data_IF_590679551105
#
_entry.id   IF_590679551105
#
_cell.length_a   1.000
_cell.length_b   1.000
_cell.length_c   1.000
_cell.angle_alpha   90.00
_cell.angle_beta   90.00
_cell.angle_gamma   90.00
#
_symmetry.space_group_name_H-M   'P 1'
#
loop_
_entity.id
_entity.type
_entity.pdbx_description
1 polymer ?
#
# COMPACT_ATOMS: atom_id res chain seq x y z
N UNK A 1 2.39 -0.78 -0.45
CA UNK A 1 3.43 0.15 0.02
C UNK A 1 4.38 0.65 -0.47
N UNK A 2 4.88 1.76 -1.04
CA UNK A 2 6.25 2.33 -2.06
C UNK A 2 7.20 2.98 -1.15
N UNK A 3 7.94 2.44 -1.21
CA UNK A 3 9.01 2.86 -0.69
C UNK A 3 9.97 2.33 0.77
N UNK A 4 11.37 2.61 1.12
CA UNK A 4 11.87 2.07 2.26
C UNK A 4 11.19 2.44 3.72
N UNK A 5 11.07 1.27 4.76
CA UNK A 5 10.67 0.91 6.00
C UNK A 5 9.16 0.94 6.31
N UNK A 6 8.41 1.32 4.97
CA UNK A 6 6.80 1.23 4.86
C UNK A 6 6.45 -0.16 5.17
N UNK A 7 7.62 -1.28 4.62
CA UNK A 7 7.10 -2.67 5.00
C UNK A 7 7.01 -2.61 6.32
N UNK A 8 7.20 -2.61 7.28
CA UNK A 8 7.31 -2.72 8.72
C UNK A 8 5.51 -2.16 8.85
N UNK A 9 5.63 -0.68 8.50
CA UNK A 9 4.80 0.08 8.76
C UNK A 9 3.33 -0.70 8.26
N UNK A 10 3.19 -1.48 7.37
CA UNK A 10 2.33 -2.22 6.87
C UNK A 10 2.48 -3.62 7.62
N UNK A 11 3.50 -4.16 8.05
CA UNK A 11 3.04 -5.46 8.72
C UNK A 11 2.56 -5.17 10.26
N UNK A 12 2.52 -4.07 11.00
CA UNK A 12 2.14 -3.17 11.92
C UNK A 12 0.91 -3.01 11.73
N UNK A 13 0.07 -2.52 10.79
CA UNK A 13 -1.20 -2.51 10.27
C UNK A 13 -1.91 -3.58 9.89
N UNK A 14 -1.36 -4.43 9.76
CA UNK A 14 -1.61 -6.08 9.43
C UNK A 14 -2.35 -6.60 11.05
N UNK A 15 -1.33 -6.10 12.03
CA UNK A 15 -1.68 -6.76 13.18
C UNK A 15 -3.34 -6.16 13.70
N UNK A 16 -2.85 -4.06 13.69
CA UNK A 16 -3.77 -3.34 14.33
C UNK A 16 -5.13 -3.99 13.60
N UNK A 17 -5.05 -4.05 12.55
CA UNK A 17 -6.65 -4.24 11.84
C UNK A 17 -6.65 -5.72 11.91
N UNK A 18 -6.56 -6.61 11.98
CA UNK A 18 -6.53 -8.12 12.07
C UNK A 18 -7.16 -8.86 13.51
N UNK A 19 -6.09 -8.16 14.77
CA UNK A 19 -6.75 -8.27 15.79
C UNK A 19 -7.62 -7.48 16.48
N UNK A 20 -7.53 -6.30 15.89
CA UNK A 20 -8.98 -5.58 16.44
C UNK A 20 -9.69 -5.58 15.95
N UNK A 21 -10.32 -6.11 14.51
CA UNK A 21 -11.46 -6.13 13.91
C UNK A 21 -12.11 -7.45 13.51
N UNK A 22 -11.19 -8.42 13.81
CA UNK A 22 -11.50 -10.06 13.50
C UNK A 22 -12.03 -10.40 14.61
N UNK A 23 -13.07 -10.58 15.11
CA UNK A 23 -13.93 -10.89 16.49
C UNK A 23 -15.18 -11.27 16.15
N UNK A 24 -15.33 -12.59 17.44
CA UNK A 24 -16.31 -13.22 17.49
C UNK A 24 -17.29 -12.35 17.94
N UNK A 25 -18.47 -12.98 17.55
CA UNK A 25 -20.12 -12.03 18.08
C UNK A 25 -21.13 -12.93 18.36
N UNK A 26 -21.21 -12.67 19.82
CA UNK A 26 -22.27 -13.54 20.58
C UNK A 26 -23.54 -13.51 19.73
N UNK A 27 -24.42 -14.68 19.37
CA UNK A 27 -25.52 -15.02 18.47
C UNK A 27 -25.19 -14.68 17.04
N UNK A 28 -23.79 -14.03 16.79
CA UNK A 28 -23.78 -13.68 14.98
C UNK A 28 -23.00 -14.23 14.48
N UNK A 29 -22.30 -14.14 12.95
CA UNK A 29 -21.41 -14.51 12.20
C UNK A 29 -20.69 -13.98 12.81
N UNK A 30 -19.32 -14.23 13.16
CA UNK A 30 -17.97 -13.34 13.22
C UNK A 30 -17.91 -12.38 11.93
N UNK A 31 -16.82 -11.26 12.26
CA UNK A 31 -16.85 -10.41 11.45
C UNK A 31 -15.31 -9.31 11.24
N UNK A 32 -14.82 -9.70 10.25
CA UNK A 32 -13.69 -9.05 10.26
C UNK A 32 -13.21 -9.10 8.98
N UNK A 33 -11.77 -7.97 8.31
CA UNK A 33 -11.32 -8.64 6.50
C UNK A 33 -10.04 -8.49 7.13
N UNK A 34 -9.73 -9.88 6.07
CA UNK A 34 -8.37 -10.32 6.33
C UNK A 34 -7.41 -8.74 5.79
N UNK A 35 -6.46 -8.34 6.04
CA UNK A 35 -5.41 -7.73 5.94
C UNK A 35 -4.38 -8.39 5.48
N UNK A 36 -3.98 -7.70 4.35
CA UNK A 36 -3.22 -7.98 3.49
C UNK A 36 -1.94 -6.75 3.00
N UNK A 37 -0.43 -7.39 2.94
CA UNK A 37 0.54 -6.37 2.36
C UNK A 37 1.26 -6.81 1.47
N UNK A 38 1.45 -6.07 0.73
CA UNK A 38 2.64 -5.58 -0.67
C UNK A 38 2.81 -5.12 -0.93
N UNK A 39 4.25 -4.68 -1.22
CA UNK A 39 5.11 -3.92 -1.39
C UNK A 39 5.79 -3.71 -2.92
N UNK A 40 5.64 -2.65 -3.46
CA UNK A 40 5.44 -2.03 -4.38
C UNK A 40 7.29 -1.46 -4.58
N UNK A 41 7.87 -2.54 -6.13
CA UNK A 41 7.59 -2.87 -6.88
C UNK A 41 7.14 -4.13 -7.01
N UNK A 42 8.11 -4.65 -6.33
CA UNK A 42 8.51 -5.98 -6.12
C UNK A 42 6.98 -6.92 -6.51
N UNK A 43 5.96 -6.52 -5.57
CA UNK A 43 4.61 -7.27 -5.67
C UNK A 43 3.85 -7.08 -6.95
N UNK A 44 4.42 -6.21 -7.90
CA UNK A 44 3.87 -5.90 -9.17
C UNK A 44 3.55 -7.73 -10.22
N UNK A 45 4.76 -8.09 -9.63
CA UNK A 45 5.64 -9.75 -10.07
C UNK A 45 4.83 -10.62 -9.53
N UNK A 46 4.29 -10.69 -8.30
CA UNK A 46 3.78 -11.53 -7.75
C UNK A 46 2.34 -11.73 -7.50
N UNK A 47 1.18 -10.58 -7.60
CA UNK A 47 0.15 -10.03 -6.99
C UNK A 47 -0.40 -9.83 -7.89
N UNK A 48 -0.30 -8.61 -8.74
CA UNK A 48 -0.82 -8.17 -9.49
C UNK A 48 -1.54 -8.50 -10.42
N UNK A 49 -1.28 -9.67 -10.90
CA UNK A 49 -1.89 -10.48 -11.61
C UNK A 49 -3.36 -10.94 -11.14
N UNK A 50 -3.63 -11.57 -9.79
CA UNK A 50 -4.43 -11.65 -9.04
C UNK A 50 -5.54 -10.61 -8.98
N UNK A 51 -4.66 -9.48 -8.28
CA UNK A 51 -5.51 -8.15 -8.00
C UNK A 51 -6.25 -7.45 -9.25
N UNK A 52 -5.89 -7.72 -10.50
CA UNK A 52 -6.29 -7.53 -11.78
C UNK A 52 -7.50 -8.31 -11.98
N UNK A 53 -7.20 -9.62 -12.39
CA UNK A 53 -7.98 -10.50 -12.81
C UNK A 53 -9.07 -11.84 -12.04
N UNK A 54 -8.54 -11.66 -10.62
CA UNK A 54 -9.35 -12.06 -9.60
C UNK A 54 -10.54 -11.36 -9.23
N UNK A 55 -11.06 -12.50 -8.26
CA UNK A 55 -12.54 -11.62 -7.50
C UNK A 55 -11.93 -10.23 -6.87
N UNK A 56 -13.47 -10.03 -7.23
CA UNK A 56 -13.51 -8.34 -6.32
C UNK A 56 -13.43 -7.84 -4.86
N UNK A 57 -12.76 -8.55 -4.00
CA UNK A 57 -13.16 -9.30 -2.68
C UNK A 57 -11.78 -8.17 -1.97
N UNK A 58 -10.85 -7.37 -2.63
CA UNK A 58 -10.21 -6.85 -2.39
C UNK A 58 -10.46 -4.94 -2.18
N UNK A 59 -10.02 -4.17 -1.11
CA UNK A 59 -9.50 -2.95 -1.35
C UNK A 59 -8.55 -2.68 -1.11
N UNK A 60 -7.86 -1.53 -1.93
CA UNK A 60 -6.31 -1.64 -2.05
C UNK A 60 -6.48 -0.15 -1.03
N UNK A 61 -4.80 -0.05 -0.35
CA UNK A 61 -4.76 1.31 0.18
C UNK A 61 -3.41 1.41 0.12
N UNK A 62 -2.89 1.99 -1.38
CA UNK A 62 -1.58 2.69 -2.16
C UNK A 62 -1.15 3.18 -0.76
N UNK A 63 0.08 3.74 -0.39
CA UNK A 63 0.61 4.09 0.93
C UNK A 63 2.13 4.33 0.16
N UNK A 64 3.10 5.60 -0.04
CA UNK A 64 3.85 6.16 -0.47
C UNK A 64 4.37 7.57 0.97
N UNK A 65 5.85 7.84 0.04
CA UNK A 65 6.45 8.81 0.62
C UNK A 65 6.17 10.04 -0.31
N UNK A 66 6.08 11.26 0.12
CA UNK A 66 5.87 12.43 -0.07
C UNK A 66 7.33 12.68 -0.91
N UNK A 67 8.58 12.96 0.08
CA UNK A 67 10.07 13.17 -0.09
C UNK A 67 10.51 11.87 -0.02
N UNK A 68 10.78 11.21 -1.15
CA UNK A 68 12.03 10.11 -1.46
C UNK A 68 13.65 10.52 -1.03
N UNK A 69 13.95 9.33 -0.34
CA UNK A 69 15.67 9.08 -0.12
C UNK A 69 16.34 8.28 -1.19
N UNK A 70 15.20 8.20 -2.29
CA UNK A 70 16.34 7.24 -3.41
C UNK A 70 17.15 8.14 -4.10
N UNK A 71 18.32 7.71 -4.39
CA UNK A 71 19.56 7.87 -4.85
C UNK A 71 19.89 7.51 -5.93
N UNK A 72 20.01 8.10 -7.02
CA UNK A 72 21.13 7.43 -8.67
C UNK A 72 19.87 7.84 -9.68
N UNK A 73 20.83 7.20 -10.61
CA UNK A 73 20.20 7.07 -12.00
C UNK A 73 20.22 5.96 -12.49
N UNK A 74 19.30 5.93 -13.38
CA UNK A 74 19.15 4.64 -14.33
C UNK A 74 20.61 4.67 -15.29
N UNK A 75 21.52 3.69 -15.75
CA UNK A 75 22.49 3.59 -15.97
C UNK A 75 22.17 4.49 -17.72
N UNK A 76 23.19 5.16 -18.22
CA UNK A 76 22.55 5.87 -19.26
C UNK A 76 22.51 5.11 -20.64
N UNK A 77 22.86 3.64 -20.64
CA UNK A 77 23.07 3.00 -21.42
C UNK A 77 23.24 1.23 -21.04
N UNK A 78 23.65 0.65 -22.20
CA UNK A 78 24.16 -1.35 -21.58
C UNK A 78 22.81 -1.64 -20.91
N UNK A 79 21.93 -1.17 -19.88
CA UNK A 79 21.14 -1.67 -18.83
C UNK A 79 19.94 -3.17 -19.50
N UNK A 80 19.13 -2.48 -20.55
CA UNK A 80 17.99 -3.49 -21.19
C UNK A 80 18.04 -2.80 -22.77
N UNK A 81 17.79 -3.60 -23.84
CA UNK A 81 17.17 -3.01 -25.16
C UNK A 81 16.22 -2.57 -24.76
N UNK A 82 15.86 -1.51 -25.79
CA UNK A 82 14.54 -0.79 -26.46
C UNK A 82 14.16 -0.04 -24.89
N UNK A 83 14.86 0.17 -23.87
CA UNK A 83 14.59 0.85 -22.60
C UNK A 83 15.52 2.29 -22.58
N UNK A 84 15.99 2.79 -23.62
CA UNK A 84 16.81 4.55 -23.80
C UNK A 84 16.39 5.45 -23.33
N UNK A 85 14.65 5.62 -23.39
CA UNK A 85 13.79 6.49 -22.24
C UNK A 85 13.98 6.69 -21.36
N UNK A 86 14.88 5.70 -20.35
CA UNK A 86 14.95 5.43 -18.93
C UNK A 86 16.44 5.85 -18.59
N UNK A 87 16.96 5.64 -19.85
CA UNK A 87 18.64 6.03 -19.67
C UNK A 87 18.61 7.30 -18.69
N UNK A 88 19.58 7.58 -18.35
CA UNK A 88 19.97 8.44 -17.03
C UNK A 88 18.84 9.69 -15.89
N UNK A 89 17.65 8.61 -15.93
CA UNK A 89 16.72 9.61 -15.82
C UNK A 89 16.87 8.84 -14.00
N UNK A 90 16.55 9.84 -13.10
CA UNK A 90 16.01 9.28 -11.09
C UNK A 90 15.42 8.05 -11.39
N UNK A 91 15.82 7.06 -10.71
CA UNK A 91 15.41 6.00 -10.00
C UNK A 91 14.13 6.30 -9.49
N UNK A 92 14.05 7.31 -8.92
CA UNK A 92 12.39 7.49 -8.58
C UNK A 92 11.26 7.84 -9.37
N UNK A 93 11.79 8.35 -10.50
CA UNK A 93 10.89 8.81 -11.82
C UNK A 93 10.48 7.14 -11.54
N UNK A 94 11.23 6.17 -11.98
CA UNK A 94 10.51 4.87 -12.22
C UNK A 94 9.59 4.48 -11.08
N UNK A 95 10.24 4.62 -9.96
CA UNK A 95 9.56 4.05 -8.97
C UNK A 95 7.61 5.10 -8.89
N UNK A 96 8.09 5.93 -8.70
CA UNK A 96 6.65 7.15 -9.22
C UNK A 96 5.85 6.74 -10.48
N UNK A 97 6.23 6.12 -11.56
CA UNK A 97 5.58 5.57 -12.88
C UNK A 97 4.82 4.66 -12.53
N UNK A 98 6.20 3.71 -11.65
CA UNK A 98 5.35 2.51 -11.46
C UNK A 98 4.25 2.17 -10.38
N UNK A 99 4.31 3.54 -9.34
CA UNK A 99 3.23 3.72 -8.60
C UNK A 99 2.06 3.93 -9.08
N UNK A 100 2.09 4.91 -10.05
CA UNK A 100 0.63 5.79 -10.69
C UNK A 100 0.45 4.52 -11.74
N UNK A 101 1.12 3.97 -12.55
CA UNK A 101 0.64 2.64 -13.36
C UNK A 101 0.01 1.54 -12.46
N UNK A 102 0.43 1.18 -11.67
CA UNK A 102 -0.47 0.31 -10.94
C UNK A 102 -1.77 0.73 -9.92
N UNK A 103 -1.46 1.64 -10.03
CA UNK A 103 -3.53 2.40 -9.49
C UNK A 103 -3.94 2.05 -10.58
N UNK A 104 -3.13 2.81 -11.67
CA UNK A 104 -4.03 3.29 -12.92
C UNK A 104 -4.64 1.62 -13.65
N UNK A 105 -3.90 0.70 -13.46
CA UNK A 105 -3.98 -0.23 -13.45
C UNK A 105 -5.10 -0.89 -12.79
N UNK A 106 -5.34 -0.95 -11.63
CA UNK A 106 -6.28 -1.43 -10.42
C UNK A 106 -7.13 -0.43 -10.96
N UNK A 107 -7.19 0.55 -10.95
CA UNK A 107 -8.65 1.83 -11.45
C UNK A 107 -9.60 1.35 -12.88
N UNK A 108 -8.80 0.79 -13.91
CA UNK A 108 -9.12 0.66 -15.01
C UNK A 108 -10.45 -0.55 -15.10
N UNK A 109 -10.05 -1.23 -14.16
CA UNK A 109 -10.83 -2.44 -13.90
C UNK A 109 -11.86 -2.75 -12.72
N UNK A 110 -12.26 -1.70 -12.05
CA UNK A 110 -12.92 -1.20 -11.43
C UNK A 110 -12.75 -1.62 -9.92
N UNK A 111 -11.46 -1.34 -9.28
CA UNK A 111 -11.06 -1.96 -7.95
C UNK A 111 -11.10 -0.72 -7.29
N UNK A 112 -11.79 -0.40 -5.95
CA UNK A 112 -11.51 0.61 -4.49
C UNK A 112 -9.96 0.67 -4.53
N UNK A 113 -10.02 1.65 -4.59
CA UNK A 113 -8.53 2.32 -3.94
C UNK A 113 -8.47 3.25 -2.98
N UNK A 114 -7.72 3.53 -2.30
CA UNK A 114 -7.52 4.30 -1.20
C UNK A 114 -5.95 4.74 -2.05
N UNK A 115 -5.91 6.35 -1.61
CA UNK A 115 -3.99 6.59 -2.02
C UNK A 115 -4.02 7.26 -0.77
N UNK A 116 -2.92 7.23 0.14
CA UNK A 116 -2.14 8.28 0.96
C UNK A 116 -1.00 8.05 0.83
N UNK A 117 -0.78 9.55 1.16
CA UNK A 117 0.87 10.07 0.89
C UNK A 117 1.25 10.62 2.36
N UNK A 118 2.55 9.95 2.99
CA UNK A 118 3.04 10.12 4.21
C UNK A 118 3.78 11.60 3.87
N UNK A 119 4.05 12.18 4.82
CA UNK A 119 4.99 13.72 4.20
C UNK A 119 6.52 13.14 4.05
N UNK A 120 7.16 13.49 5.45
CA UNK A 120 8.74 13.34 5.04
C UNK A 120 8.88 11.98 5.97
N UNK A 121 9.75 11.25 5.76
CA UNK A 121 10.16 10.22 6.42
C UNK A 121 10.96 10.39 7.93
N UNK A 122 10.23 11.50 8.43
CA UNK A 122 10.70 11.59 9.90
C UNK A 122 9.44 10.97 10.94
N UNK A 123 9.62 11.20 12.59
CA UNK A 123 8.78 10.65 13.72
C UNK A 123 7.69 11.72 13.53
N UNK A 124 7.96 12.72 13.32
CA UNK A 124 6.15 13.59 13.03
C UNK A 124 4.82 12.97 12.03
N UNK A 125 5.47 12.87 10.76
CA UNK A 125 4.68 12.43 9.70
C UNK A 125 4.58 10.73 10.03
N UNK A 126 5.41 9.73 10.29
CA UNK A 126 5.07 8.80 10.78
C UNK A 126 3.94 8.22 12.43
N UNK A 127 4.12 9.66 12.89
CA UNK A 127 3.42 9.41 14.17
C UNK A 127 1.54 9.47 13.25
N UNK A 128 1.66 10.80 13.14
CA UNK A 128 0.34 11.11 12.51
C UNK A 128 0.01 10.10 11.83
N UNK A 129 0.83 9.47 10.96
CA UNK A 129 -0.04 8.23 10.39
C UNK A 129 -0.29 6.84 11.06
N UNK A 130 0.63 6.67 12.04
CA UNK A 130 -0.05 5.39 12.85
C UNK A 130 -1.38 5.99 14.01
N UNK A 131 -1.51 7.31 14.53
CA UNK A 131 -2.20 7.65 14.92
C UNK A 131 -3.98 7.60 14.21
N UNK A 132 -3.69 8.36 13.04
CA UNK A 132 -4.27 8.03 12.26
C UNK A 132 -4.94 6.74 11.98
N UNK A 133 -4.46 5.82 11.75
CA UNK A 133 -5.13 4.66 11.42
C UNK A 133 -5.21 3.92 12.52
N UNK A 134 -5.08 4.22 14.37
CA UNK A 134 -5.89 3.54 15.07
C UNK A 134 -7.12 4.39 15.54
N UNK A 135 -7.01 5.47 14.90
CA UNK A 135 -8.79 5.81 15.42
C UNK A 135 -9.39 5.70 13.85
N UNK A 136 -9.05 5.02 12.88
CA UNK A 136 -10.12 4.65 11.73
C UNK A 136 -9.92 3.63 12.30
N UNK A 137 -8.96 2.50 12.94
CA UNK A 137 -9.46 0.90 13.36
C UNK A 137 -10.82 1.10 14.55
N UNK A 138 -10.31 2.30 15.68
CA UNK A 138 -11.46 2.38 16.46
C UNK A 138 -13.19 2.50 16.40
N UNK A 139 -13.11 3.14 15.30
CA UNK A 139 -14.67 3.68 14.30
C UNK A 139 -14.63 2.78 13.48
N UNK A 140 -13.94 2.05 12.93
CA UNK A 140 -14.51 0.46 12.37
C UNK A 140 -14.92 -0.91 12.99
N UNK A 141 -14.30 -0.73 14.11
CA UNK A 141 -14.62 -1.37 15.01
C UNK A 141 -15.89 -1.28 15.66
N UNK A 142 -16.02 0.00 15.92
CA UNK A 142 -17.30 0.65 16.72
C UNK A 142 -18.87 0.88 15.10
N UNK A 143 -18.29 0.96 14.01
CA UNK A 143 -19.04 0.76 13.24
C UNK A 143 -19.93 -0.83 12.71
N UNK A 144 -18.91 -1.65 12.70
CA UNK A 144 -18.74 -3.03 13.12
C UNK A 144 -19.98 -3.63 14.45
N UNK A 145 -19.89 -2.69 15.73
CA UNK A 145 -20.25 -3.64 16.33
C UNK A 145 -19.88 -4.30 17.26
N UNK A 146 -18.54 -4.28 17.27
CA UNK A 146 -17.23 -4.58 17.65
C UNK A 146 -16.57 -4.59 19.21
N UNK A 147 -16.00 -4.72 20.14
CA UNK A 147 -14.75 -4.08 20.64
C UNK A 147 -13.80 -4.06 20.11
N UNK A 148 -12.89 -3.24 19.78
CA UNK A 148 -11.41 -3.58 18.74
C UNK A 148 -10.66 -3.24 19.78
#
# INVERSE_FOLDING_TARGET
>A
TYGAGLERIAEWWQQLWGESLGKEREGRAPVGQTPARAVGVTDQHSQLQLYQDGPADKVFTFVRWMTGREKGNVPRAGFAPDMAMLGGRPLRDLFDAEFEGTIGALWSVGRPIVRMEIGKRDEEHVGAFLHFWEWVTAIAGTCAGVDP
#
